data_IF_355503054966
#
_entry.id   IF_355503054966
#
_cell.length_a   1.000
_cell.length_b   1.000
_cell.length_c   1.000
_cell.angle_alpha   90.00
_cell.angle_beta   90.00
_cell.angle_gamma   90.00
#
_symmetry.space_group_name_H-M   'P 1'
#
loop_
_entity.id
_entity.type
_entity.pdbx_description
1 polymer ?
#
# COMPACT_ATOMS: atom_id res chain seq x y z
N UNK A 1 -8.10 -4.29 12.18
CA UNK A 1 -8.11 -3.28 11.63
C UNK A 1 -8.97 -2.85 10.93
N UNK A 2 -10.05 -2.68 11.31
CA UNK A 2 -11.33 -2.07 10.47
C UNK A 2 -10.65 -0.57 10.19
N UNK A 3 -11.24 -0.21 8.66
CA UNK A 3 -10.89 1.13 8.20
C UNK A 3 -12.07 1.51 6.70
N UNK A 4 -12.04 2.44 7.09
CA UNK A 4 -13.42 3.25 6.25
C UNK A 4 -12.50 4.08 5.63
N UNK A 5 -12.21 4.18 4.00
CA UNK A 5 -11.33 5.59 3.33
C UNK A 5 -12.44 5.80 1.95
N UNK A 6 -12.82 6.99 2.22
CA UNK A 6 -13.47 7.56 1.27
C UNK A 6 -12.93 9.02 0.29
N UNK A 7 -12.40 8.69 -0.76
CA UNK A 7 -11.63 9.61 -1.12
C UNK A 7 -12.02 10.21 -2.91
N UNK A 8 -11.77 11.15 -3.33
CA UNK A 8 -11.52 11.79 -4.97
C UNK A 8 -10.44 12.78 -5.15
N UNK A 9 -9.69 12.58 -6.36
CA UNK A 9 -8.86 12.96 -6.72
C UNK A 9 -9.17 13.90 -7.82
N UNK A 10 -9.42 15.56 -7.95
CA UNK A 10 -9.08 16.25 -9.04
C UNK A 10 -7.82 16.53 -9.39
N UNK A 11 -7.74 16.13 -11.21
CA UNK A 11 -6.43 16.56 -11.51
C UNK A 11 -6.53 17.31 -12.85
N UNK A 12 -5.29 18.15 -13.09
CA UNK A 12 -4.91 18.98 -13.82
C UNK A 12 -4.07 18.16 -15.11
N UNK A 13 -4.35 17.77 -16.38
CA UNK A 13 -3.26 17.43 -17.47
C UNK A 13 -2.69 15.68 -16.43
N UNK A 14 -1.65 15.35 -16.53
CA UNK A 14 -1.18 14.19 -16.49
C UNK A 14 -0.40 14.52 -15.03
N UNK A 15 -0.67 13.28 -14.37
CA UNK A 15 0.30 13.28 -13.06
C UNK A 15 1.09 11.49 -13.04
N UNK A 16 2.14 11.96 -11.84
CA UNK A 16 2.79 10.77 -11.35
C UNK A 16 2.32 10.65 -9.54
N UNK A 17 1.18 9.70 -9.64
CA UNK A 17 0.75 9.72 -7.84
C UNK A 17 0.10 8.49 -7.55
N UNK A 18 0.32 7.95 -6.39
CA UNK A 18 -0.81 7.13 -5.46
C UNK A 18 -2.03 7.49 -4.87
N UNK A 19 -2.42 7.07 -4.40
CA UNK A 19 -3.19 7.43 -3.26
C UNK A 19 -3.09 5.56 -2.65
N UNK A 20 -2.61 5.92 -1.17
CA UNK A 20 -2.15 4.59 -0.59
C UNK A 20 -2.39 4.27 1.03
N UNK A 21 -2.73 3.66 1.78
CA UNK A 21 -2.34 3.30 2.81
C UNK A 21 -0.77 2.79 3.18
N UNK A 22 -0.05 3.43 4.44
CA UNK A 22 1.06 3.01 4.56
C UNK A 22 1.35 2.72 5.93
N UNK A 23 2.01 1.77 5.87
CA UNK A 23 2.17 0.99 7.68
C UNK A 23 3.84 0.59 7.51
N UNK A 24 4.53 0.81 8.69
CA UNK A 24 5.49 0.50 8.88
C UNK A 24 5.87 -0.52 10.54
N UNK A 25 6.48 -1.28 10.13
CA UNK A 25 6.59 -2.24 11.04
C UNK A 25 8.36 -2.12 11.82
N UNK A 26 8.41 -2.51 13.17
CA UNK A 26 9.66 -2.33 13.97
C UNK A 26 9.72 -3.48 14.72
N UNK A 27 11.04 -4.17 14.94
CA UNK A 27 11.63 -4.80 15.92
C UNK A 27 11.45 -4.79 17.23
N UNK A 28 11.29 -3.60 18.00
CA UNK A 28 10.47 -2.84 18.96
C UNK A 28 10.09 -1.89 19.07
N UNK A 29 8.94 -1.57 20.33
CA UNK A 29 8.18 -0.66 20.20
C UNK A 29 8.82 0.92 20.23
N UNK A 30 8.67 1.17 19.03
CA UNK A 30 8.98 2.90 18.90
C UNK A 30 10.65 2.62 18.02
N UNK A 31 10.66 1.46 17.66
CA UNK A 31 12.14 1.18 16.87
C UNK A 31 12.44 1.67 15.42
N UNK A 32 13.21 1.67 14.87
CA UNK A 32 13.39 2.00 13.79
C UNK A 32 12.56 0.65 12.53
N UNK A 33 11.94 1.34 11.66
CA UNK A 33 11.33 0.54 10.65
C UNK A 33 12.11 -0.47 9.33
N UNK A 34 11.51 -1.82 9.87
CA UNK A 34 12.20 -3.09 9.06
C UNK A 34 11.67 -3.44 8.14
N UNK A 35 9.95 -3.23 7.97
CA UNK A 35 9.32 -3.33 6.41
C UNK A 35 8.23 -2.19 6.84
N UNK A 36 7.92 -2.07 5.29
CA UNK A 36 6.86 -0.60 5.02
C UNK A 36 5.77 -1.79 4.40
N UNK A 37 4.85 -1.01 4.47
CA UNK A 37 3.59 -2.23 3.58
C UNK A 37 2.63 -1.23 3.12
N UNK A 38 2.24 -0.92 1.65
CA UNK A 38 1.50 0.02 1.11
C UNK A 38 0.34 -1.07 0.63
N UNK A 39 -1.03 -0.43 0.68
CA UNK A 39 -2.01 -0.86 0.10
C UNK A 39 -2.44 0.48 -0.81
N UNK A 40 -2.19 0.43 -1.69
CA UNK A 40 -2.54 1.56 -3.09
C UNK A 40 -3.59 1.16 -3.19
N UNK A 41 -4.35 2.24 -3.39
CA UNK A 41 -6.25 2.41 -3.59
C UNK A 41 -6.05 2.78 -5.32
N UNK A 42 -5.07 3.71 -5.67
CA UNK A 42 -5.23 4.04 -6.95
C UNK A 42 -3.30 4.18 -7.50
N UNK A 43 -3.14 4.21 -8.43
CA UNK A 43 -1.82 4.15 -8.87
C UNK A 43 -2.58 5.02 -10.20
N UNK A 44 -1.72 6.30 -10.26
CA UNK A 44 -1.84 7.30 -11.43
C UNK A 44 0.02 7.42 -12.29
N UNK A 45 -0.21 6.63 -12.70
CA UNK A 45 1.68 6.28 -13.57
C UNK A 45 2.71 6.05 -12.92
N UNK A 46 2.49 6.27 -11.17
CA UNK A 46 3.50 5.88 -10.56
C UNK A 46 4.03 4.19 -10.87
N UNK A 47 5.42 3.25 -10.14
CA UNK A 47 5.25 2.05 -10.11
C UNK A 47 5.72 2.03 -8.85
N UNK A 48 5.30 0.94 -7.93
CA UNK A 48 5.66 -0.06 -6.90
C UNK A 48 7.09 -0.18 -7.03
N UNK A 49 7.80 -0.01 -4.99
CA UNK A 49 8.87 -0.63 -5.23
C UNK A 49 9.06 -2.26 -5.58
N UNK A 50 10.02 -2.52 -6.25
CA UNK A 50 9.98 -3.64 -6.40
C UNK A 50 11.52 -4.25 -7.36
N UNK A 51 12.18 -6.08 -6.47
CA UNK A 51 13.10 -6.09 -6.70
C UNK A 51 13.41 -7.20 -8.51
N UNK A 52 12.30 -7.30 -8.48
CA UNK A 52 11.71 -8.11 -10.52
C UNK A 52 11.30 -7.07 -11.07
N UNK A 53 11.62 -6.95 -12.26
CA UNK A 53 11.46 -6.71 -13.30
C UNK A 53 11.40 -7.37 -14.58
N UNK A 54 10.29 -6.98 -15.16
CA UNK A 54 9.99 -8.25 -16.89
C UNK A 54 10.91 -7.21 -18.01
N UNK A 55 10.73 -7.58 -19.10
CA UNK A 55 12.12 -7.36 -19.98
C UNK A 55 11.70 -5.88 -20.69
N UNK A 56 10.32 -5.87 -20.01
CA UNK A 56 9.40 -4.19 -20.93
C UNK A 56 9.02 -3.05 -19.75
N UNK A 57 10.50 -3.10 -18.39
CA UNK A 57 10.79 -2.33 -17.43
C UNK A 57 9.64 -2.58 -16.64
N UNK A 58 8.23 -3.61 -16.36
CA UNK A 58 7.52 -2.95 -15.38
C UNK A 58 7.72 -3.85 -14.37
N UNK A 59 7.40 -3.88 -13.25
CA UNK A 59 7.64 -4.34 -11.82
C UNK A 59 6.86 -5.83 -11.99
N UNK A 60 7.63 -6.86 -11.42
CA UNK A 60 6.25 -8.32 -11.73
C UNK A 60 5.88 -8.38 -10.14
N UNK A 61 4.57 -8.69 -10.12
CA UNK A 61 4.54 -9.27 -8.92
C UNK A 61 5.10 -10.44 -8.47
N UNK A 62 5.47 -10.36 -7.36
CA UNK A 62 5.80 -11.85 -6.14
C UNK A 62 3.94 -12.96 -6.30
N UNK A 63 3.26 -12.17 -6.02
CA UNK A 63 2.09 -13.38 -5.66
C UNK A 63 1.05 -12.02 -6.61
N UNK A 64 -0.08 -12.70 -7.47
CA UNK A 64 -0.88 -12.06 -8.20
C UNK A 64 -2.55 -12.69 -8.16
N UNK A 65 -3.46 -11.53 -7.81
CA UNK A 65 -4.93 -12.25 -7.93
C UNK A 65 -5.42 -12.58 -6.62
N UNK A 66 -4.94 -11.92 -5.41
CA UNK A 66 -5.21 -12.25 -4.09
C UNK A 66 -6.21 -11.59 -3.63
N UNK A 67 -7.52 -12.23 -3.68
CA UNK A 67 -8.50 -11.82 -2.75
C UNK A 67 -8.50 -11.44 -1.35
N UNK A 68 -8.56 -9.84 -1.06
CA UNK A 68 -8.37 -9.74 0.19
C UNK A 68 -9.59 -8.40 0.60
N UNK A 69 -10.09 -8.21 1.68
CA UNK A 69 -11.11 -6.79 2.09
C UNK A 69 -11.69 -7.03 0.89
N UNK A 70 -12.30 -7.62 0.22
CA UNK A 70 -13.38 -7.58 -0.85
C UNK A 70 -12.86 -6.84 -2.12
N UNK A 71 -11.15 -6.88 -2.81
CA UNK A 71 -10.63 -6.39 -3.56
C UNK A 71 -9.58 -7.61 -4.04
N UNK A 72 -9.28 -7.40 -5.31
CA UNK A 72 -8.70 -8.60 -5.82
C UNK A 72 -6.78 -7.64 -6.07
N UNK A 73 -6.05 -7.84 -5.58
CA UNK A 73 -4.79 -7.55 -5.51
C UNK A 73 -3.81 -8.02 -5.88
N UNK A 74 -2.43 -7.35 -6.64
CA UNK A 74 -1.14 -7.93 -7.18
C UNK A 74 -0.05 -7.91 -5.93
N UNK A 75 0.68 -8.36 -5.21
CA UNK A 75 2.09 -7.84 -4.24
C UNK A 75 2.95 -7.62 -5.26
N UNK A 76 3.63 -6.91 -4.95
CA UNK A 76 4.92 -6.43 -5.20
C UNK A 76 6.15 -6.33 -4.06
N UNK A 77 7.28 -6.74 -4.01
CA UNK A 77 8.27 -6.66 -3.02
C UNK A 77 9.87 -5.90 -3.41
N UNK A 78 10.79 -5.41 -2.34
CA UNK A 78 11.81 -5.05 -2.67
C UNK A 78 11.99 -4.47 -1.68
N UNK A 79 13.09 -3.23 -1.96
CA UNK A 79 13.49 -2.52 -0.35
C UNK A 79 14.22 -1.08 -1.28
N UNK A 80 13.89 0.00 -0.22
CA UNK A 80 14.39 1.33 -0.13
C UNK A 80 15.43 1.72 -0.04
N UNK A 81 16.47 0.53 0.79
CA UNK A 81 17.83 0.62 0.66
C UNK A 81 17.34 0.52 2.59
N UNK A 82 16.36 1.23 3.90
CA UNK A 82 16.04 0.97 4.57
C UNK A 82 15.71 0.01 5.78
N UNK A 83 14.06 0.06 4.83
CA UNK A 83 13.32 -1.28 4.82
C UNK A 83 13.42 -2.43 3.87
N UNK A 84 12.50 -3.33 4.26
CA UNK A 84 11.56 -4.11 2.98
C UNK A 84 10.70 -4.01 2.60
N UNK A 85 10.15 -3.36 1.62
CA UNK A 85 8.84 -3.08 1.13
C UNK A 85 7.66 -3.99 0.35
N UNK A 86 6.51 -3.37 0.95
CA UNK A 86 5.81 -5.02 0.27
C UNK A 86 4.55 -4.01 -0.13
N UNK A 87 4.42 -3.58 -1.03
CA UNK A 87 3.30 -3.08 -2.04
C UNK A 87 1.58 -3.79 -2.64
N UNK A 88 1.15 -3.85 -2.43
CA UNK A 88 -0.56 -4.09 -2.53
C UNK A 88 -0.74 -3.52 -3.75
N UNK A 89 -1.24 -3.90 -4.90
CA UNK A 89 -1.97 -2.67 -5.93
C UNK A 89 -3.39 -3.74 -6.34
N UNK A 90 -4.23 -2.91 -6.44
CA UNK A 90 -5.63 -3.45 -7.25
C UNK A 90 -5.10 -4.36 -8.65
N UNK A 91 -5.63 -5.06 -9.16
CA UNK A 91 -5.64 -5.67 -10.18
C UNK A 91 -6.52 -4.89 -11.25
N UNK A 92 -7.57 -3.77 -11.21
CA UNK A 92 -8.09 -3.17 -12.18
C UNK A 92 -8.25 -2.31 -11.53
N UNK A 93 -8.37 -0.85 -11.89
CA UNK A 93 -9.25 0.53 -12.00
C UNK A 93 -8.65 1.54 -10.32
N UNK A 94 -9.74 2.08 -10.04
CA UNK A 94 -9.37 2.71 -8.65
C UNK A 94 -9.95 2.50 -7.47
N UNK A 95 -9.83 2.75 -6.47
CA UNK A 95 -10.84 2.33 -5.09
C UNK A 95 -10.77 3.49 -4.72
N UNK A 96 -12.15 4.39 -5.06
CA UNK A 96 -12.04 5.31 -4.04
C UNK A 96 -12.96 5.34 -3.47
N UNK A 97 -13.42 4.18 -2.89
CA UNK A 97 -14.29 4.08 -1.40
C UNK A 97 -13.87 2.75 -0.96
N UNK A 98 -13.24 2.62 0.26
CA UNK A 98 -12.67 1.44 0.65
C UNK A 98 -13.30 1.55 2.10
N UNK A 99 -13.67 0.40 2.29
CA UNK A 99 -14.13 -0.67 3.64
C UNK A 99 -13.80 -1.66 3.64
N UNK A 100 -12.70 -2.07 4.60
CA UNK A 100 -12.15 -3.95 5.33
C UNK A 100 -11.20 -3.82 6.39
N UNK A 101 -10.98 -4.84 6.32
CA UNK A 101 -9.70 -5.01 7.27
C UNK A 101 -8.49 -4.96 7.08
N UNK A 102 -7.68 -3.83 7.62
CA UNK A 102 -6.53 -4.37 7.01
C UNK A 102 -5.21 -4.98 7.54
N UNK A 103 -5.69 -5.30 9.14
CA UNK A 103 -5.27 -6.56 9.56
C UNK A 103 -5.39 -7.56 8.43
N UNK A 104 -6.48 -7.82 7.74
CA UNK A 104 -6.10 -9.22 6.46
C UNK A 104 -4.48 -9.00 5.79
N UNK A 105 -4.15 -7.72 4.81
CA UNK A 105 -3.07 -7.39 4.39
C UNK A 105 -1.46 -8.23 5.46
N UNK A 106 -2.02 -7.86 6.45
CA UNK A 106 -0.56 -8.27 7.50
C UNK A 106 -0.61 -9.56 7.85
N UNK A 107 -1.66 -9.97 7.79
CA UNK A 107 -2.38 -11.41 8.03
C UNK A 107 -1.38 -12.27 6.79
N UNK A 108 -1.38 -11.40 5.69
CA UNK A 108 -1.29 -12.42 4.72
C UNK A 108 0.47 -12.43 4.33
N UNK A 109 1.25 -11.19 4.51
CA UNK A 109 2.43 -11.15 4.58
C UNK A 109 3.31 -11.99 5.80
N UNK A 110 2.45 -11.88 7.24
CA UNK A 110 2.97 -12.88 8.25
C UNK A 110 2.90 -14.41 7.45
N UNK A 111 1.64 -14.75 6.97
CA UNK A 111 1.88 -16.02 6.45
C UNK A 111 2.54 -16.92 5.86
N UNK A 112 3.12 -15.55 4.44
CA UNK A 112 3.43 -15.81 3.25
C UNK A 112 4.73 -15.57 2.97
N UNK A 113 5.20 -13.93 3.33
CA UNK A 113 6.31 -13.14 3.30
C UNK A 113 7.13 -13.16 4.16
N UNK A 114 6.91 -13.89 5.24
CA UNK A 114 7.90 -13.75 6.13
C UNK A 114 8.08 -12.76 7.20
N UNK A 115 7.36 -11.87 7.14
CA UNK A 115 6.59 -10.38 8.04
C UNK A 115 6.62 -11.45 9.59
N UNK A 116 7.54 -11.10 10.46
CA UNK A 116 7.37 -11.70 11.72
C UNK A 116 6.00 -11.13 12.71
N UNK A 117 5.62 -12.26 12.86
CA UNK A 117 4.20 -11.46 14.43
C UNK A 117 4.78 -11.14 15.37
N UNK A 118 5.86 -11.45 16.04
CA UNK A 118 6.91 -10.65 17.08
C UNK A 118 7.04 -9.01 16.82
N UNK A 119 6.69 -8.47 15.51
CA UNK A 119 7.17 -7.26 15.27
C UNK A 119 5.75 -6.16 15.34
N UNK A 120 6.00 -4.59 15.65
CA UNK A 120 5.31 -3.87 16.08
C UNK A 120 4.92 -3.13 14.97
N UNK A 121 3.63 -3.33 15.13
CA UNK A 121 2.99 -1.85 13.96
C UNK A 121 3.67 -0.05 14.97
N UNK A 122 4.14 0.69 14.37
CA UNK A 122 4.81 1.87 14.94
C UNK A 122 4.35 2.87 13.85
N UNK A 123 3.90 2.69 13.07
CA UNK A 123 2.79 3.58 12.29
C UNK A 123 2.10 3.25 11.23
N UNK A 124 0.77 3.80 10.92
CA UNK A 124 0.20 3.55 9.99
C UNK A 124 -0.75 5.08 9.76
N UNK A 125 -0.52 5.02 8.33
CA UNK A 125 -0.71 6.50 7.50
C UNK A 125 -2.14 5.93 6.21
N UNK A 126 -2.65 7.12 6.11
CA UNK A 126 -3.44 7.03 4.66
C UNK A 126 -3.01 8.23 3.93
N UNK A 127 -2.63 8.18 2.31
CA UNK A 127 -2.44 9.55 1.82
C UNK A 127 -1.95 9.04 0.45
N UNK A 128 -1.37 10.43 -0.36
CA UNK A 128 -0.67 10.48 -1.91
C UNK A 128 0.47 10.44 -2.05
N UNK A 129 1.64 9.47 -2.26
CA UNK A 129 2.64 9.91 -2.66
C UNK A 129 3.04 10.55 -4.57
N UNK A 130 3.14 12.13 -4.51
CA UNK A 130 2.99 12.78 -5.78
C UNK A 130 4.25 12.59 -5.88
N UNK A 131 4.66 12.43 -7.34
CA UNK A 131 6.12 12.52 -7.87
C UNK A 131 5.83 14.12 -8.71
N UNK A 132 4.70 13.99 -9.85
CA UNK A 132 4.88 15.30 -10.34
C UNK A 132 3.68 15.80 -10.91
N UNK A 133 3.11 16.85 -11.18
CA UNK A 133 1.52 17.20 -11.59
C UNK A 133 1.42 18.25 -10.88
N UNK A 134 -0.29 18.33 -11.03
CA UNK A 134 -1.17 19.19 -10.13
C UNK A 134 -2.39 18.42 -10.06
N UNK A 135 -2.59 17.95 -8.74
CA UNK A 135 -3.82 17.36 -8.57
C UNK A 135 -4.34 17.76 -7.10
N UNK A 136 -5.72 18.14 -6.48
CA UNK A 136 -6.18 17.86 -5.51
C UNK A 136 -7.21 16.94 -4.97
N UNK A 137 -6.03 16.04 -3.68
CA UNK A 137 -7.07 14.76 -3.28
C UNK A 137 -7.76 15.80 -1.90
N UNK A 138 -9.30 15.13 -1.80
CA UNK A 138 -9.99 14.82 -1.15
C UNK A 138 -10.57 14.02 -0.33
N UNK A 139 -10.07 13.97 0.98
CA UNK A 139 -10.86 12.85 1.58
C UNK A 139 -11.85 12.82 2.39
N UNK A 140 -13.14 12.76 2.19
CA UNK A 140 -14.54 12.79 2.75
C UNK A 140 -14.92 12.20 3.77
N UNK A 141 -14.78 10.87 3.96
CA UNK A 141 -14.10 10.08 5.50
C UNK A 141 -13.20 9.26 5.31
N UNK A 142 -12.33 9.43 6.56
CA UNK A 142 -11.75 8.03 6.92
C UNK A 142 -11.49 7.51 8.53
N UNK A 143 -11.52 6.28 8.86
CA UNK A 143 -10.82 5.74 9.92
C UNK A 143 -10.30 4.67 9.78
N UNK A 144 -9.87 4.63 11.29
CA UNK A 144 -8.57 3.61 11.01
C UNK A 144 -8.37 2.77 12.55
N UNK A 145 -8.98 1.57 12.92
CA UNK A 145 -9.02 1.04 14.16
C UNK A 145 -8.13 -0.29 14.52
N UNK A 146 -7.20 0.06 15.72
CA UNK A 146 -6.15 -0.56 15.69
C UNK A 146 -7.18 -1.25 17.40
N UNK A 147 -7.87 -2.53 17.20
CA UNK A 147 -8.39 -2.70 18.10
C UNK A 147 -7.38 -4.15 18.97
#
# INVERSE_FOLDING_TARGET
MPSTWKWSQSTSGSIVADVAYDLFTSNTAGGSNVNEIMIWLANFNAGPISSQYGSDGKPVPVASNLSIAGHTWNLYSGSNGANAVFSFLPTSGTITSFSGDIKAFLDYLTQHEGVSTSQYLVTAQAGTEPTSGSATLTTSAYSLVVN
#
